data_IF_965584014224
#
_entry.id   IF_965584014224
#
_cell.length_a   1.000
_cell.length_b   1.000
_cell.length_c   1.000
_cell.angle_alpha   90.00
_cell.angle_beta   90.00
_cell.angle_gamma   90.00
#
_symmetry.space_group_name_H-M   'P 1'
#
loop_
_entity.id
_entity.type
_entity.pdbx_description
1 polymer ?
#
# COMPACT_ATOMS: atom_id res chain seq x y z
N UNK A 1 -5.47 42.39 7.72
CA UNK A 1 -6.26 41.03 7.98
C UNK A 1 -6.52 40.21 6.84
N UNK A 2 -5.49 40.55 5.54
CA UNK A 2 -6.63 40.15 3.90
C UNK A 2 -5.75 38.84 4.30
N UNK A 3 -4.49 38.33 4.26
CA UNK A 3 -3.45 37.32 4.10
C UNK A 3 -3.94 35.70 4.58
N UNK A 4 -4.99 36.24 5.56
CA UNK A 4 -5.41 34.79 6.61
C UNK A 4 -6.76 34.03 5.11
N UNK A 5 -6.97 35.09 5.17
CA UNK A 5 -9.09 35.07 3.99
C UNK A 5 -7.97 34.19 2.65
N UNK A 6 -6.92 34.58 2.49
CA UNK A 6 -6.61 34.02 1.03
C UNK A 6 -5.57 32.43 0.98
N UNK A 7 -4.85 32.40 2.25
CA UNK A 7 -4.15 31.30 2.35
C UNK A 7 -5.46 30.02 2.19
N UNK A 8 -6.19 30.40 2.98
CA UNK A 8 -7.29 29.28 3.76
C UNK A 8 -8.21 28.90 2.26
N UNK A 9 -8.41 30.13 1.36
CA UNK A 9 -9.45 29.41 -0.27
C UNK A 9 -8.31 28.99 -1.33
N UNK A 10 -6.91 29.18 -1.05
CA UNK A 10 -5.72 28.03 -1.68
C UNK A 10 -5.78 27.13 -1.06
N UNK A 11 -5.66 26.77 0.05
CA UNK A 11 -5.79 25.50 0.85
C UNK A 11 -6.81 24.41 0.22
N UNK A 12 -8.34 25.05 0.51
CA UNK A 12 -9.35 24.69 0.23
C UNK A 12 -9.31 24.22 -1.32
N UNK A 13 -9.22 25.01 -2.30
CA UNK A 13 -9.14 24.87 -3.16
C UNK A 13 -8.13 23.93 -4.25
N UNK A 14 -6.79 23.91 -3.17
CA UNK A 14 -5.94 22.64 -3.06
C UNK A 14 -6.38 21.47 -3.12
N UNK A 15 -6.92 21.28 -2.17
CA UNK A 15 -7.94 20.17 -1.62
C UNK A 15 -8.74 19.78 -2.05
N UNK A 16 -9.33 20.12 -2.43
CA UNK A 16 -10.77 19.88 -3.65
C UNK A 16 -10.34 19.43 -4.63
N UNK A 17 -9.00 20.26 -5.25
CA UNK A 17 -8.56 19.56 -6.80
C UNK A 17 -7.71 18.08 -6.40
N UNK A 18 -6.90 17.64 -5.30
CA UNK A 18 -6.46 16.52 -4.93
C UNK A 18 -7.69 15.54 -4.52
N UNK A 19 -8.89 15.72 -4.09
CA UNK A 19 -10.04 14.72 -4.06
C UNK A 19 -10.56 14.42 -5.21
N UNK A 20 -10.87 15.66 -5.85
CA UNK A 20 -11.81 15.45 -7.37
C UNK A 20 -10.82 14.59 -8.51
N UNK A 21 -9.16 14.97 -8.35
CA UNK A 21 -8.50 14.11 -9.14
C UNK A 21 -8.41 13.04 -9.11
N UNK A 22 -8.18 12.57 -7.71
CA UNK A 22 -7.73 11.00 -7.39
C UNK A 22 -9.41 10.41 -7.39
N UNK A 23 -10.85 10.73 -7.50
CA UNK A 23 -11.78 10.51 -7.52
C UNK A 23 -11.89 9.98 -8.49
N UNK A 24 -11.64 10.93 -9.61
CA UNK A 24 -11.67 10.99 -10.75
C UNK A 24 -10.96 9.85 -12.23
N UNK A 25 -9.60 9.36 -11.30
CA UNK A 25 -9.13 8.38 -11.89
C UNK A 25 -9.65 6.91 -12.09
N UNK A 26 -9.60 6.27 -13.32
CA UNK A 26 -10.29 5.01 -13.15
C UNK A 26 -9.39 4.06 -12.31
N UNK A 27 -10.20 2.70 -12.43
CA UNK A 27 -9.76 1.69 -11.69
C UNK A 27 -8.38 1.03 -12.05
N UNK A 28 -8.20 0.98 -13.49
CA UNK A 28 -7.24 0.45 -14.48
C UNK A 28 -6.12 1.31 -14.96
N UNK A 29 -5.79 2.61 -14.08
CA UNK A 29 -4.91 3.68 -14.86
C UNK A 29 -3.44 3.24 -14.89
N UNK A 30 -2.46 3.36 -16.43
CA UNK A 30 -1.80 3.20 -16.76
C UNK A 30 -0.71 4.32 -16.75
N UNK A 31 0.64 3.70 -15.96
CA UNK A 31 1.31 4.58 -15.95
C UNK A 31 1.64 5.73 -17.25
N UNK A 32 1.85 4.96 -18.82
CA UNK A 32 1.60 5.44 -19.63
C UNK A 32 0.26 6.41 -20.75
N UNK A 33 -0.63 6.34 -19.70
CA UNK A 33 -1.44 6.91 -19.65
C UNK A 33 -1.06 8.83 -19.31
N UNK A 34 -1.34 9.42 -20.43
CA UNK A 34 -0.94 10.72 -19.76
C UNK A 34 -2.21 11.77 -19.70
N UNK A 35 -3.31 11.30 -19.33
CA UNK A 35 -3.80 11.89 -18.63
C UNK A 35 -4.09 11.86 -17.14
N UNK A 36 -4.34 10.55 -16.93
CA UNK A 36 -3.46 10.38 -15.29
C UNK A 36 -1.88 11.23 -14.88
N UNK A 37 -0.93 10.86 -15.58
CA UNK A 37 0.27 11.19 -15.51
C UNK A 37 0.08 12.88 -15.57
N UNK A 38 -0.48 13.40 -16.60
CA UNK A 38 -0.51 14.89 -16.29
C UNK A 38 -1.60 15.23 -14.86
N UNK A 39 -2.54 14.61 -14.73
CA UNK A 39 -3.38 15.03 -13.63
C UNK A 39 -2.70 14.70 -12.21
N UNK A 40 -1.74 13.19 -12.08
CA UNK A 40 -0.77 13.76 -10.75
C UNK A 40 0.17 14.45 -10.92
N UNK A 41 0.62 14.62 -11.86
CA UNK A 41 1.98 15.93 -12.02
C UNK A 41 1.25 17.51 -11.84
N UNK A 42 0.30 17.77 -12.40
CA UNK A 42 -0.66 18.96 -11.06
C UNK A 42 -0.43 18.94 -10.04
N UNK A 43 -0.76 17.54 -9.59
CA UNK A 43 -1.03 17.49 -8.09
C UNK A 43 0.76 18.08 -7.40
N UNK A 44 1.32 17.37 -7.99
CA UNK A 44 2.73 17.15 -7.32
C UNK A 44 3.65 18.44 -7.46
N UNK A 45 2.85 19.71 -8.84
CA UNK A 45 3.67 20.59 -8.63
C UNK A 45 2.63 21.78 -8.01
N UNK A 46 1.76 21.73 -7.30
CA UNK A 46 0.84 22.37 -6.36
C UNK A 46 1.41 22.07 -5.12
N UNK A 47 2.22 20.98 -4.57
CA UNK A 47 2.93 20.53 -3.40
C UNK A 47 3.49 22.12 -3.18
N UNK A 48 4.26 22.78 -3.79
CA UNK A 48 5.17 24.07 -3.60
C UNK A 48 6.27 23.79 -2.46
N UNK A 49 6.61 22.62 -2.26
CA UNK A 49 7.62 22.56 -0.86
C UNK A 49 6.78 22.43 0.42
N UNK A 50 5.28 22.86 0.60
CA UNK A 50 4.62 22.20 1.75
C UNK A 50 4.09 20.68 1.90
N UNK A 51 4.89 20.61 3.13
CA UNK A 51 4.99 19.12 3.33
C UNK A 51 3.37 18.48 4.03
N UNK A 52 2.59 19.52 4.39
CA UNK A 52 1.39 19.50 4.90
C UNK A 52 0.53 19.20 3.92
N UNK A 53 0.68 19.52 2.66
CA UNK A 53 -0.33 19.30 1.08
C UNK A 53 0.54 17.63 0.78
N UNK A 54 1.59 17.42 1.37
CA UNK A 54 2.06 16.00 1.02
C UNK A 54 1.12 15.50 1.43
N UNK A 55 1.29 15.60 2.76
CA UNK A 55 0.29 14.46 3.80
C UNK A 55 -0.74 13.94 3.50
N UNK A 56 -1.60 15.49 3.66
CA UNK A 56 -3.32 15.11 2.58
C UNK A 56 -3.18 14.55 1.35
N UNK A 57 -2.25 15.12 0.66
CA UNK A 57 -2.35 14.17 -0.67
C UNK A 57 -2.12 12.64 -0.64
N UNK A 58 -1.26 12.51 0.63
CA UNK A 58 -1.12 10.80 0.48
C UNK A 58 -1.94 10.11 1.50
N UNK A 59 -2.92 10.98 2.38
CA UNK A 59 -4.02 10.61 3.30
C UNK A 59 -5.33 10.81 2.47
N UNK A 60 -5.40 11.26 1.27
CA UNK A 60 -6.70 11.36 0.05
C UNK A 60 -6.52 9.70 -0.52
N UNK A 61 -5.08 9.83 -1.07
CA UNK A 61 -4.74 8.19 -1.69
C UNK A 61 -5.23 7.15 -1.06
N UNK A 62 -4.97 7.36 0.24
CA UNK A 62 -5.22 6.37 1.60
C UNK A 62 -6.35 5.94 1.01
N UNK A 63 -7.42 6.72 1.87
CA UNK A 63 -8.68 7.14 1.77
C UNK A 63 -9.51 6.31 0.58
N UNK A 64 -9.08 6.61 -0.63
CA UNK A 64 -9.46 5.83 -1.91
C UNK A 64 -8.61 4.78 -1.89
N UNK A 65 -7.83 4.04 -1.63
CA UNK A 65 -7.38 3.24 -1.76
C UNK A 65 -8.12 2.04 -0.74
N UNK A 66 -8.86 1.99 0.69
CA UNK A 66 -9.90 1.90 1.41
C UNK A 66 -11.26 1.67 0.92
N UNK A 67 -11.18 2.51 0.32
CA UNK A 67 -13.02 2.80 -0.38
C UNK A 67 -13.20 1.68 -1.53
N UNK A 68 -12.25 1.69 -2.62
CA UNK A 68 -12.37 1.05 -3.91
C UNK A 68 -11.23 0.32 -3.99
N UNK A 69 -11.78 -1.37 -3.83
CA UNK A 69 -10.85 -2.05 -3.69
C UNK A 69 -10.39 -2.88 -5.20
N UNK A 70 -10.97 -2.13 -6.31
CA UNK A 70 -10.57 -2.23 -7.47
C UNK A 70 -9.32 -0.97 -8.28
N UNK A 71 -10.00 -0.25 -7.53
CA UNK A 71 -8.90 1.17 -8.15
C UNK A 71 -7.81 0.98 -7.00
N UNK A 72 -7.34 0.36 -5.59
CA UNK A 72 -6.39 0.23 -5.17
C UNK A 72 -5.48 -1.02 -5.59
N UNK A 73 -6.39 -1.99 -6.52
CA UNK A 73 -5.10 -3.03 -7.18
C UNK A 73 -4.64 -2.53 -8.11
N UNK A 74 -4.72 -1.97 -9.32
CA UNK A 74 -5.02 -1.65 -10.17
C UNK A 74 -3.90 -0.41 -10.47
N UNK A 75 -4.44 0.47 -9.70
CA UNK A 75 -4.35 2.79 -10.03
C UNK A 75 -3.54 3.20 -8.61
N UNK A 76 -3.64 2.76 -7.41
CA UNK A 76 -2.86 2.95 -6.38
C UNK A 76 -1.37 3.36 -6.09
N UNK A 77 -0.64 2.31 -7.13
CA UNK A 77 0.96 1.99 -7.15
C UNK A 77 1.58 3.00 -8.18
N UNK A 78 0.18 3.43 -9.24
CA UNK A 78 0.53 4.38 -10.59
C UNK A 78 0.48 5.87 -10.21
N UNK A 79 -0.42 5.84 -8.92
CA UNK A 79 -0.48 7.17 -8.81
C UNK A 79 0.86 7.48 -7.95
N UNK A 80 1.34 6.43 -6.92
CA UNK A 80 2.37 6.92 -6.21
C UNK A 80 3.82 7.45 -7.32
N UNK A 81 3.68 6.25 -7.35
CA UNK A 81 5.18 7.02 -8.87
C UNK A 81 4.95 7.70 -9.56
N UNK A 82 3.59 8.16 -10.08
CA UNK A 82 3.62 9.43 -10.54
C UNK A 82 3.58 10.38 -9.78
N UNK A 83 3.72 10.28 -8.65
CA UNK A 83 3.82 11.44 -7.74
C UNK A 83 5.18 11.72 -7.12
N UNK A 84 6.05 10.19 -7.11
CA UNK A 84 7.09 10.58 -6.52
C UNK A 84 8.34 11.00 -7.88
N UNK A 85 8.08 10.61 -9.36
CA UNK A 85 8.26 11.15 -10.44
C UNK A 85 7.99 12.94 -10.56
N UNK A 86 6.98 12.95 -9.88
CA UNK A 86 6.39 14.63 -10.40
C UNK A 86 7.21 15.42 -8.95
N UNK A 87 6.75 15.02 -8.12
CA UNK A 87 7.82 15.53 -6.83
C UNK A 87 9.11 16.56 -6.94
N UNK A 88 9.19 17.97 -6.60
CA UNK A 88 10.61 17.70 -6.81
C UNK A 88 11.93 17.82 -6.15
N UNK A 89 12.78 17.19 -6.22
CA UNK A 89 13.66 16.30 -5.79
C UNK A 89 14.42 17.28 -4.25
N UNK A 90 14.03 18.09 -4.21
CA UNK A 90 14.55 18.69 -3.32
C UNK A 90 13.68 18.83 -2.03
N UNK A 91 12.42 18.84 -2.38
CA UNK A 91 11.88 18.37 -1.54
C UNK A 91 11.68 17.87 0.10
N UNK A 92 11.63 18.43 0.75
CA UNK A 92 12.30 18.12 2.08
C UNK A 92 11.82 17.39 3.21
N UNK A 93 11.59 17.02 4.23
CA UNK A 93 10.78 16.86 5.23
C UNK A 93 11.21 18.12 6.37
N UNK A 94 10.16 18.57 6.99
CA UNK A 94 10.28 19.95 8.02
C UNK A 94 11.22 19.33 9.31
N UNK A 95 11.28 18.12 9.67
CA UNK A 95 12.10 18.16 10.93
C UNK A 95 13.49 17.68 10.40
N UNK A 96 14.48 18.24 10.70
CA UNK A 96 15.70 18.57 10.44
C UNK A 96 16.47 16.92 10.71
N UNK A 97 15.95 16.21 11.89
CA UNK A 97 16.22 14.50 11.55
C UNK A 97 16.51 13.88 10.50
N UNK A 98 14.71 14.57 9.49
CA UNK A 98 14.84 13.31 8.50
C UNK A 98 15.34 14.30 7.13
N UNK A 99 15.61 15.21 7.40
CA UNK A 99 16.02 16.15 5.78
C UNK A 99 17.10 15.47 5.07
N UNK A 100 17.28 14.58 5.56
CA UNK A 100 17.88 13.52 4.33
C UNK A 100 16.67 13.00 3.09
N UNK A 101 15.46 12.59 3.96
CA UNK A 101 14.64 12.01 2.88
C UNK A 101 14.04 13.05 2.16
N UNK A 102 13.99 13.00 0.84
CA UNK A 102 13.67 14.10 -0.29
C UNK A 102 12.79 13.70 -1.18
N UNK A 103 12.26 14.57 -2.30
CA UNK A 103 11.82 13.77 -3.44
C UNK A 103 10.77 12.62 -3.35
N UNK A 104 11.08 11.75 -4.49
CA UNK A 104 10.59 10.76 -4.30
C UNK A 104 10.57 9.76 -3.21
N UNK A 105 11.62 9.68 -2.32
CA UNK A 105 12.21 8.86 -1.62
C UNK A 105 11.17 9.53 0.00
N UNK A 106 10.78 10.82 0.35
CA UNK A 106 9.73 11.28 0.68
C UNK A 106 8.20 10.43 0.27
N UNK A 107 8.01 10.29 -0.75
CA UNK A 107 6.71 9.76 -1.10
C UNK A 107 6.92 8.79 -0.82
N UNK A 108 7.52 7.90 -1.00
CA UNK A 108 7.78 6.48 -0.29
C UNK A 108 8.03 6.22 1.18
N UNK A 109 8.84 7.43 1.60
CA UNK A 109 8.22 7.13 3.19
C UNK A 109 7.30 7.19 3.81
N UNK A 110 6.44 8.40 3.29
CA UNK A 110 4.90 8.90 4.01
C UNK A 110 4.00 7.91 3.12
N UNK A 111 4.12 7.05 1.99
CA UNK A 111 3.29 5.96 1.68
C UNK A 111 3.42 4.85 2.21
N UNK A 112 4.58 4.24 3.05
CA UNK A 112 5.21 2.90 3.96
C UNK A 112 4.48 3.50 5.22
N UNK A 113 4.35 4.98 5.87
CA UNK A 113 3.90 5.33 6.86
C UNK A 113 2.62 4.86 7.26
N UNK A 114 1.86 5.28 6.32
CA UNK A 114 0.45 5.72 6.04
C UNK A 114 -0.16 4.10 5.76
N UNK A 115 0.63 3.56 5.22
CA UNK A 115 0.40 2.18 4.55
C UNK A 115 0.35 1.11 6.18
N UNK A 116 1.31 1.12 6.66
CA UNK A 116 1.35 0.75 8.39
C UNK A 116 0.26 0.83 9.54
N UNK A 117 0.32 2.43 8.99
CA UNK A 117 -0.98 2.70 9.97
C UNK A 117 -2.22 2.26 9.97
N UNK A 118 -2.86 2.43 8.31
CA UNK A 118 -4.08 1.83 8.41
C UNK A 118 -3.75 0.45 8.31
N UNK A 119 -2.81 -0.42 8.08
CA UNK A 119 -2.58 -1.95 8.46
C UNK A 119 -3.09 -2.30 10.02
N UNK A 120 -2.49 -1.32 10.53
CA UNK A 120 -2.15 -1.77 12.09
C UNK A 120 -4.18 -1.60 12.33
N UNK A 121 -4.42 -0.27 12.13
CA UNK A 121 -6.08 -0.22 12.39
C UNK A 121 -6.78 -1.06 12.12
N UNK A 122 -6.95 -2.17 10.54
CA UNK A 122 -7.21 -3.05 10.00
C UNK A 122 -7.37 -4.35 10.57
N UNK A 123 -6.19 -4.67 11.10
CA UNK A 123 -5.70 -5.92 11.89
C UNK A 123 -6.31 -5.50 13.31
N UNK A 124 -7.17 -4.84 13.92
CA UNK A 124 -7.71 -4.50 15.02
C UNK A 124 -9.08 -4.54 15.03
N UNK A 125 -9.68 -4.27 13.63
CA UNK A 125 -10.87 -4.42 13.41
C UNK A 125 -11.81 -5.58 13.23
N UNK A 126 -12.22 -5.66 13.86
CA UNK A 126 -13.75 -6.93 13.98
C UNK A 126 -14.50 -7.13 12.77
N UNK A 127 -14.63 -6.32 12.05
CA UNK A 127 -15.62 -6.08 10.63
C UNK A 127 -15.15 -7.29 9.88
N UNK A 128 -13.95 -7.60 9.77
CA UNK A 128 -13.36 -7.68 8.32
C UNK A 128 -11.98 -7.28 8.08
N UNK A 129 -11.35 -7.57 7.45
CA UNK A 129 -9.58 -6.62 6.72
C UNK A 129 -9.86 -6.08 5.41
N UNK A 130 -9.70 -4.67 5.28
CA UNK A 130 -9.61 -3.79 4.27
C UNK A 130 -9.29 -4.79 2.96
N UNK A 131 -9.90 -5.24 1.74
CA UNK A 131 -9.20 -5.68 0.90
C UNK A 131 -8.30 -5.42 0.10
N UNK A 132 -9.00 -3.63 0.02
CA UNK A 132 -8.35 -2.97 -0.99
C UNK A 132 -6.97 -2.46 -0.44
N UNK A 133 -7.04 -2.32 1.05
CA UNK A 133 -5.49 -1.89 1.47
C UNK A 133 -4.68 -3.34 1.31
N UNK A 134 -4.87 -4.31 1.82
CA UNK A 134 -4.06 -5.62 2.06
C UNK A 134 -4.05 -5.66 0.23
N UNK A 135 -4.78 -5.56 -0.63
CA UNK A 135 -4.19 -5.68 -2.35
C UNK A 135 -3.07 -4.82 -2.68
N UNK A 136 -3.37 -3.41 -2.21
CA UNK A 136 -1.98 -3.09 -2.38
C UNK A 136 -0.72 -2.84 -1.93
N UNK A 137 -1.13 -3.30 -0.32
CA UNK A 137 0.73 -3.83 0.29
C UNK A 137 1.01 -5.07 -0.47
N UNK A 138 0.32 -5.59 -1.17
CA UNK A 138 0.48 -7.21 -1.73
C UNK A 138 0.94 -6.36 -2.85
N UNK A 139 0.56 -5.26 -3.91
CA UNK A 139 1.32 -5.36 -4.75
C UNK A 139 2.45 -4.07 -4.63
N UNK A 140 2.79 -3.79 -3.65
CA UNK A 140 4.33 -3.18 -3.23
C UNK A 140 5.06 -4.35 -3.05
N UNK A 141 4.93 -5.43 -2.80
CA UNK A 141 5.95 -6.57 -2.74
C UNK A 141 6.45 -7.00 -4.25
N UNK A 142 7.72 -6.05 -4.82
CA UNK A 142 8.44 -6.01 -6.18
C UNK A 142 9.75 -5.43 -6.14
N UNK A 143 10.53 -5.33 -6.87
CA UNK A 143 11.72 -5.25 -6.93
C UNK A 143 11.83 -4.45 -7.93
N UNK A 144 12.68 -3.20 -7.25
CA UNK A 144 13.26 -1.98 -8.05
C UNK A 144 12.04 -0.66 -8.52
N UNK A 145 10.48 -0.80 -7.94
CA UNK A 145 9.71 0.68 -8.18
C UNK A 145 10.32 1.01 -6.83
N UNK A 146 10.11 2.56 -7.00
CA UNK A 146 10.17 3.60 -5.97
C UNK A 146 8.93 2.94 -4.53
N UNK A 147 7.93 2.37 -4.91
CA UNK A 147 6.71 2.21 -4.39
C UNK A 147 7.37 0.90 -3.49
N UNK A 148 7.85 0.03 -3.88
CA UNK A 148 8.56 -1.23 -3.71
C UNK A 148 8.79 -1.28 -2.01
N UNK A 149 7.80 -2.18 -1.02
CA UNK A 149 8.25 -2.24 0.29
C UNK A 149 9.31 -2.90 0.65
N UNK A 150 10.07 -3.23 1.90
CA UNK A 150 10.97 -4.08 2.17
C UNK A 150 10.80 -5.35 2.01
N UNK A 151 11.41 -6.39 2.45
CA UNK A 151 10.75 -7.68 2.59
C UNK A 151 10.52 -8.27 4.26
N UNK A 152 11.31 -7.19 5.15
CA UNK A 152 10.95 -7.07 6.70
C UNK A 152 9.41 -6.57 6.80
N UNK A 153 9.11 -5.66 6.14
CA UNK A 153 7.63 -5.09 6.08
C UNK A 153 6.87 -5.97 5.44
N UNK A 154 6.99 -6.57 4.60
CA UNK A 154 5.90 -7.87 3.87
C UNK A 154 6.09 -9.21 4.72
N UNK A 155 6.83 -9.38 5.38
CA UNK A 155 7.30 -10.32 6.54
C UNK A 155 6.28 -10.20 7.64
N UNK A 156 6.21 -9.00 8.26
CA UNK A 156 5.66 -8.27 9.84
C UNK A 156 4.40 -8.50 9.19
N UNK A 157 3.39 -7.94 7.93
CA UNK A 157 2.59 -7.87 7.71
C UNK A 157 1.98 -9.74 7.10
N UNK A 158 2.75 -10.53 6.60
CA UNK A 158 2.19 -11.79 6.80
C UNK A 158 2.35 -12.39 8.26
N UNK A 159 2.76 -12.02 9.36
CA UNK A 159 3.18 -12.79 10.63
C UNK A 159 1.87 -11.74 11.67
N UNK A 160 1.30 -10.58 11.30
CA UNK A 160 0.28 -10.06 12.17
C UNK A 160 -0.77 -10.54 10.97
N UNK A 161 -1.00 -10.78 10.13
CA UNK A 161 -2.80 -11.48 9.18
C UNK A 161 -2.23 -12.77 9.69
N UNK A 162 -1.44 -13.75 9.91
CA UNK A 162 -1.61 -14.75 10.30
C UNK A 162 -1.38 -15.19 11.53
N UNK A 163 -1.44 -14.61 12.40
CA UNK A 163 -1.65 -14.52 13.47
C UNK A 163 -2.50 -14.07 14.05
N UNK A 164 -3.23 -13.24 13.70
CA UNK A 164 -5.05 -13.07 13.69
C UNK A 164 -5.72 -13.77 14.09
N UNK A 165 -6.45 -13.63 15.14
CA UNK A 165 -7.92 -14.90 15.49
C UNK A 165 -9.17 -14.47 14.37
N UNK A 166 -9.08 -13.08 13.40
CA UNK A 166 -9.96 -12.83 12.34
C UNK A 166 -9.78 -13.99 11.05
N UNK A 167 -8.71 -14.41 11.51
CA UNK A 167 -8.48 -15.03 9.87
C UNK A 167 -8.98 -16.24 10.08
N UNK A 168 -9.25 -17.10 10.98
CA UNK A 168 -9.56 -18.35 11.08
C UNK A 168 -11.51 -18.19 10.95
N UNK A 169 -11.84 -16.81 11.78
CA UNK A 169 -12.96 -16.90 12.46
C UNK A 169 -13.89 -16.16 11.06
N UNK A 170 -13.23 -15.90 9.79
CA UNK A 170 -13.75 -14.79 9.00
C UNK A 170 -13.44 -15.37 7.34
N UNK A 171 -14.41 -15.92 6.72
CA UNK A 171 -13.86 -16.44 5.26
C UNK A 171 -13.02 -15.41 4.58
N UNK A 172 -13.73 -14.31 4.46
CA UNK A 172 -13.21 -13.22 3.63
C UNK A 172 -12.39 -12.53 3.94
N UNK A 173 -11.56 -12.73 5.17
CA UNK A 173 -10.56 -12.48 5.58
C UNK A 173 -9.23 -13.56 4.92
N UNK A 174 -9.78 -14.75 5.14
CA UNK A 174 -8.64 -16.28 4.31
C UNK A 174 -8.27 -15.70 2.70
N UNK A 175 -9.35 -15.15 2.33
CA UNK A 175 -9.48 -14.85 0.85
C UNK A 175 -8.32 -13.67 0.40
N UNK A 176 -8.42 -12.91 1.51
CA UNK A 176 -7.77 -11.82 1.74
C UNK A 176 -6.21 -11.87 1.86
N UNK A 177 -6.14 -12.61 3.00
CA UNK A 177 -5.02 -13.29 3.47
C UNK A 177 -4.10 -13.94 2.15
N UNK A 178 -5.11 -14.55 1.25
CA UNK A 178 -4.04 -15.50 0.37
C UNK A 178 -4.25 -14.58 -0.86
N UNK A 179 -4.83 -13.92 -1.03
CA UNK A 179 -4.19 -12.44 -2.10
C UNK A 179 -2.86 -12.09 -1.70
N UNK A 180 -2.86 -11.65 -0.67
CA UNK A 180 -1.35 -10.84 -0.05
C UNK A 180 -0.11 -12.02 -0.58
N UNK A 181 -0.14 -13.44 0.55
CA UNK A 181 0.42 -14.30 0.18
C UNK A 181 1.18 -14.49 -1.01
N UNK A 182 0.37 -14.57 -2.21
CA UNK A 182 0.25 -14.31 -3.87
C UNK A 182 0.93 -14.00 -4.51
N UNK A 183 1.27 -11.98 -3.69
CA UNK A 183 2.05 -10.97 -4.22
C UNK A 183 3.35 -11.33 -3.14
N UNK A 184 3.45 -11.44 -2.02
CA UNK A 184 4.66 -11.52 -1.16
C UNK A 184 5.59 -12.98 -1.01
N UNK A 185 4.42 -13.87 -1.29
CA UNK A 185 5.58 -15.15 -0.88
C UNK A 185 6.68 -15.35 -2.56
N UNK A 186 6.39 -14.86 -2.94
CA UNK A 186 7.75 -14.79 -4.55
C UNK A 186 8.68 -13.56 -4.31
N UNK A 187 8.01 -12.26 -3.41
CA UNK A 187 8.86 -11.45 -3.42
C UNK A 187 9.87 -11.72 -2.65
N UNK A 188 9.68 -12.25 -1.47
CA UNK A 188 9.97 -12.88 0.05
C UNK A 188 11.23 -14.24 -0.28
N UNK A 189 11.13 -14.85 -1.14
CA UNK A 189 11.71 -16.18 -1.85
C UNK A 189 12.98 -15.34 -2.73
N UNK A 190 12.50 -14.10 -3.47
CA UNK A 190 13.44 -13.86 -3.81
C UNK A 190 15.03 -13.28 -3.15
N UNK A 191 14.93 -13.29 -1.94
CA UNK A 191 15.69 -12.59 -1.18
C UNK A 191 16.31 -14.07 -0.04
N UNK A 192 17.76 -14.16 -0.39
CA UNK A 192 18.08 -15.56 0.85
C UNK A 192 18.21 -15.56 1.85
N UNK A 193 17.80 -14.34 2.89
CA UNK A 193 17.61 -14.49 4.29
C UNK A 193 15.98 -14.41 4.90
N UNK A 194 15.62 -14.20 3.69
CA UNK A 194 13.86 -14.45 3.83
C UNK A 194 13.41 -15.85 3.42
N UNK A 195 13.64 -16.52 2.25
CA UNK A 195 13.21 -17.32 2.21
C UNK A 195 12.96 -18.59 3.55
N UNK A 196 13.69 -18.76 4.37
CA UNK A 196 13.54 -19.39 5.29
C UNK A 196 12.34 -18.81 6.17
N UNK A 197 12.65 -17.83 6.33
CA UNK A 197 11.93 -17.06 7.46
C UNK A 197 10.27 -17.42 6.50
N UNK A 198 9.93 -16.94 5.33
CA UNK A 198 8.72 -17.71 4.92
C UNK A 198 8.52 -18.93 5.24
N UNK A 199 9.34 -20.04 5.31
CA UNK A 199 8.90 -21.36 5.31
C UNK A 199 8.52 -21.33 6.73
N UNK A 200 8.75 -21.11 7.93
CA UNK A 200 8.51 -21.18 9.31
C UNK A 200 7.24 -20.63 9.07
N UNK A 201 6.68 -19.58 7.86
CA UNK A 201 5.09 -19.03 7.91
C UNK A 201 4.45 -20.01 7.73
N UNK A 202 4.71 -21.08 6.24
CA UNK A 202 4.10 -21.93 5.34
C UNK A 202 3.94 -23.01 6.47
N UNK A 203 4.71 -23.39 7.41
CA UNK A 203 5.16 -24.61 8.03
C UNK A 203 3.48 -24.04 9.09
N UNK A 204 3.75 -22.93 10.25
CA UNK A 204 2.01 -22.59 10.61
C UNK A 204 0.77 -22.39 9.78
N UNK A 205 1.48 -21.64 8.86
CA UNK A 205 -0.25 -21.67 7.64
C UNK A 205 -0.59 -23.36 7.68
N UNK A 206 0.41 -23.94 7.73
CA UNK A 206 -0.59 -25.52 7.28
C UNK A 206 -1.07 -26.27 8.20
N UNK A 207 -0.11 -25.77 9.63
CA UNK A 207 -0.43 -26.27 10.92
C UNK A 207 -1.91 -25.78 11.08
N UNK A 208 -2.04 -24.53 10.96
CA UNK A 208 -3.62 -23.78 11.53
C UNK A 208 -4.29 -24.48 10.55
N UNK A 209 -4.18 -24.18 9.30
CA UNK A 209 -5.29 -25.15 8.03
C UNK A 209 -5.76 -26.24 8.38
N UNK A 210 -5.28 -27.18 9.26
CA UNK A 210 -5.70 -28.35 9.82
C UNK A 210 -7.00 -28.32 10.27
N UNK A 211 -7.21 -26.96 11.15
CA UNK A 211 -8.43 -26.82 11.95
C UNK A 211 -9.76 -26.18 10.96
N UNK A 212 -8.95 -25.71 9.60
CA UNK A 212 -9.74 -25.22 8.83
C UNK A 212 -10.87 -26.08 8.41
N UNK A 213 -11.69 -25.05 7.40
CA UNK A 213 -12.92 -25.87 6.50
C UNK A 213 -12.10 -26.43 5.30
N UNK A 214 -12.58 -27.14 4.74
CA UNK A 214 -11.80 -27.97 3.35
C UNK A 214 -11.37 -27.12 2.15
N UNK A 215 -12.20 -26.00 1.85
CA UNK A 215 -11.87 -25.00 1.32
C UNK A 215 -10.56 -24.35 1.45
N UNK A 216 -10.82 -23.94 2.22
CA UNK A 216 -9.52 -23.61 3.06
C UNK A 216 -7.90 -24.27 3.38
N UNK A 217 -8.26 -25.46 3.69
CA UNK A 217 -6.98 -26.10 3.27
C UNK A 217 -6.90 -26.86 2.39
N UNK A 218 -7.41 -26.57 1.17
CA UNK A 218 -7.49 -27.30 -0.51
C UNK A 218 -6.50 -25.88 -0.66
N UNK A 219 -6.63 -24.40 -0.54
CA UNK A 219 -6.14 -23.50 -0.92
C UNK A 219 -4.91 -23.35 -0.16
N UNK A 220 -4.35 -23.76 0.92
CA UNK A 220 -3.32 -23.40 1.56
C UNK A 220 -2.49 -24.97 0.95
N UNK A 221 -3.00 -26.40 0.99
CA UNK A 221 -1.70 -27.17 0.21
C UNK A 221 -1.84 -26.54 -1.33
N UNK A 222 -2.61 -26.27 -2.44
CA UNK A 222 -2.17 -25.31 -3.62
C UNK A 222 -1.32 -24.41 -3.59
N UNK A 223 -1.26 -23.66 -3.02
CA UNK A 223 -0.19 -22.45 -2.04
C UNK A 223 1.26 -23.58 -2.07
N UNK A 224 0.84 -24.56 -1.24
CA UNK A 224 2.25 -24.95 -0.93
C UNK A 224 2.89 -25.43 -2.17
N UNK A 225 2.21 -26.13 -2.97
CA UNK A 225 2.39 -27.12 -4.07
C UNK A 225 3.07 -25.76 -5.32
N UNK A 226 2.19 -24.52 -5.32
CA UNK A 226 3.15 -23.58 -6.00
C UNK A 226 3.61 -22.34 -5.98
N UNK A 227 4.65 -22.64 -3.94
CA UNK A 227 6.15 -22.17 -3.86
C UNK A 227 6.80 -23.39 -4.10
N UNK A 228 6.70 -24.63 -3.99
CA UNK A 228 7.68 -25.67 -4.34
C UNK A 228 8.07 -26.09 -5.91
N UNK A 229 7.08 -25.36 -6.49
CA UNK A 229 6.70 -25.35 -7.55
C UNK A 229 7.81 -23.97 -8.15
N UNK A 230 7.73 -22.99 -7.87
CA UNK A 230 8.90 -21.37 -7.48
C UNK A 230 7.74 -20.69 -7.62
N UNK A 231 6.45 -20.50 -7.54
CA UNK A 231 5.81 -19.79 -7.53
C UNK A 231 4.80 -19.81 -8.92
#
# INVERSE_FOLDING_TARGET
MTGLKAADIFLAAFKNCVENIIKALPPNASPSDTITANAIRIIGTQLNGDFMRLQYVIEVVQARICEDPAWASGTAVTVYELLAASIDPNFSHPSIEMSAIKGAILVRDQMVRAGQMQFQHTMTAEAGWNRGLVAFLGQQCTVGSITSTTPRIALHFLDCMLTSGSLENNSDNFDVFLGFVMCAGPFLDSFAGFKEQLTVRMQKLQECAKALRTTHWLAVYGLLQLREKGW
#
